data_IF_592306383302
#
_entry.id   IF_592306383302
#
_cell.length_a   1.000
_cell.length_b   1.000
_cell.length_c   1.000
_cell.angle_alpha   90.00
_cell.angle_beta   90.00
_cell.angle_gamma   90.00
#
_symmetry.space_group_name_H-M   'P 1'
#
loop_
_entity.id
_entity.type
_entity.pdbx_description
1 polymer ?
#
# COMPACT_ATOMS: atom_id res chain seq x y z
N UNK A 1 -14.53 -15.22 4.08
CA UNK A 1 -14.81 -14.04 3.75
C UNK A 1 -13.58 -13.43 3.00
N UNK A 2 -13.77 -12.95 1.84
CA UNK A 2 -12.64 -12.14 0.74
C UNK A 2 -12.72 -10.61 1.79
N UNK A 3 -11.17 -10.25 2.31
CA UNK A 3 -11.61 -9.02 3.01
C UNK A 3 -10.29 -8.08 1.63
N UNK A 4 -10.31 -6.92 1.34
CA UNK A 4 -9.18 -6.76 0.84
C UNK A 4 -9.03 -5.77 1.06
N UNK A 5 -8.69 -5.41 2.25
CA UNK A 5 -8.32 -4.64 3.28
C UNK A 5 -7.80 -5.23 4.74
N UNK A 6 -7.00 -5.18 5.39
CA UNK A 6 -6.38 -5.15 6.96
C UNK A 6 -7.92 -4.71 7.81
N UNK A 7 -8.09 -5.50 8.71
CA UNK A 7 -9.46 -4.62 9.51
C UNK A 7 -9.33 -3.59 9.89
N UNK A 8 -7.70 -3.09 9.78
CA UNK A 8 -7.51 -1.99 10.84
C UNK A 8 -7.52 -0.76 10.05
N UNK A 9 -7.67 -1.24 8.31
CA UNK A 9 -7.43 0.14 7.54
C UNK A 9 -8.77 0.48 6.89
N UNK A 10 -9.67 1.46 6.81
CA UNK A 10 -10.66 2.06 5.99
C UNK A 10 -10.40 3.11 5.19
N UNK A 11 -11.33 3.41 4.12
CA UNK A 11 -11.10 4.51 2.68
C UNK A 11 -12.00 5.31 3.17
N UNK A 12 -11.74 7.13 3.30
CA UNK A 12 -12.13 7.72 3.40
C UNK A 12 -12.20 8.78 2.56
N UNK A 13 -12.79 9.87 2.78
CA UNK A 13 -12.54 10.93 1.82
C UNK A 13 -11.15 11.60 2.42
N UNK A 14 -10.34 11.88 1.67
CA UNK A 14 -9.07 12.52 1.75
C UNK A 14 -9.08 14.09 1.65
N UNK A 15 -8.19 15.25 2.41
CA UNK A 15 -7.58 16.31 2.36
C UNK A 15 -6.80 16.07 1.46
N UNK A 16 -5.81 15.39 1.02
CA UNK A 16 -5.24 14.93 -0.13
C UNK A 16 -5.14 15.11 -1.80
N UNK A 17 -6.33 14.26 -1.67
CA UNK A 17 -7.02 13.83 -3.00
C UNK A 17 -8.20 12.56 -2.95
N UNK A 18 -9.23 13.20 -3.53
CA UNK A 18 -10.68 12.55 -3.28
C UNK A 18 -10.62 11.33 -2.36
N UNK A 19 -10.75 10.13 -2.29
CA UNK A 19 -10.80 8.76 -1.69
C UNK A 19 -8.94 8.92 -1.00
N UNK A 20 -8.98 8.48 0.26
CA UNK A 20 -7.85 8.15 0.76
C UNK A 20 -7.58 6.48 1.89
N UNK A 21 -6.52 5.92 2.48
CA UNK A 21 -6.43 4.99 3.16
C UNK A 21 -5.98 5.63 4.53
N UNK A 22 -6.60 5.26 5.50
CA UNK A 22 -7.11 5.54 6.83
C UNK A 22 -6.68 4.29 7.93
N UNK A 23 -6.20 4.63 9.06
CA UNK A 23 -5.69 3.88 9.45
C UNK A 23 -7.38 4.03 11.10
N UNK A 24 -7.32 2.69 11.25
CA UNK A 24 -8.64 2.80 12.42
C UNK A 24 -7.84 2.78 13.58
N UNK A 25 -6.18 2.12 13.94
CA UNK A 25 -5.80 1.92 15.01
C UNK A 25 -4.39 2.56 15.19
N UNK A 26 -3.28 2.66 15.93
CA UNK A 26 -1.69 2.99 16.16
C UNK A 26 -1.37 1.86 15.39
N UNK A 27 -0.85 2.14 14.31
CA UNK A 27 0.34 0.56 13.87
C UNK A 27 1.79 1.19 13.86
N UNK A 28 2.56 -0.25 14.08
CA UNK A 28 3.93 0.76 14.35
C UNK A 28 4.84 0.31 13.57
N UNK A 29 5.84 1.19 13.66
CA UNK A 29 6.71 1.33 12.50
C UNK A 29 7.35 -0.25 12.23
N UNK A 30 7.49 -0.56 11.10
CA UNK A 30 7.86 -2.25 10.58
C UNK A 30 6.76 -2.53 10.10
N UNK A 31 4.87 -2.72 10.60
CA UNK A 31 4.37 -3.37 10.35
C UNK A 31 4.22 -3.16 8.61
N UNK A 32 3.59 -4.64 8.18
CA UNK A 32 3.77 -5.26 7.03
C UNK A 32 2.50 -5.16 6.65
N UNK A 33 1.94 -4.30 6.05
CA UNK A 33 0.02 -4.52 5.81
C UNK A 33 -0.45 -4.89 4.97
N UNK A 34 0.61 -5.83 3.91
CA UNK A 34 0.23 -6.95 2.81
C UNK A 34 0.81 -6.26 1.29
N UNK A 35 -0.19 -6.93 0.11
CA UNK A 35 0.31 -6.56 -1.22
C UNK A 35 -0.09 -5.46 -1.33
N UNK A 36 0.31 -4.65 -1.71
CA UNK A 36 -0.04 -3.34 -2.76
C UNK A 36 -0.24 -3.28 -4.04
N UNK A 37 0.42 -3.90 -4.85
CA UNK A 37 1.16 -3.84 -6.05
C UNK A 37 1.73 -5.44 -6.71
N UNK A 38 1.34 -5.55 -7.39
CA UNK A 38 1.85 -7.21 -8.18
C UNK A 38 1.81 -6.63 -9.58
N UNK A 39 2.94 -7.32 -10.04
CA UNK A 39 3.05 -6.93 -11.33
C UNK A 39 3.64 -8.53 -12.37
N UNK A 40 2.94 -8.58 -13.19
CA UNK A 40 3.01 -10.08 -13.76
C UNK A 40 3.00 -9.90 -15.30
N UNK A 41 4.07 -10.10 -15.48
CA UNK A 41 4.75 -9.98 -17.17
C UNK A 41 5.37 -8.12 -17.43
N UNK A 42 4.33 -7.77 -18.24
CA UNK A 42 4.33 -6.32 -18.24
C UNK A 42 3.27 -5.58 -17.80
N UNK A 43 2.20 -6.05 -16.76
CA UNK A 43 0.84 -5.51 -16.53
C UNK A 43 1.35 -4.98 -15.00
N UNK A 44 1.36 -4.04 -14.65
CA UNK A 44 0.83 -3.65 -12.89
C UNK A 44 -0.66 -3.91 -12.67
N UNK A 45 -0.60 -4.81 -11.02
CA UNK A 45 -2.28 -4.38 -10.54
C UNK A 45 -2.19 -3.77 -9.51
N UNK A 46 -3.18 -3.18 -9.07
CA UNK A 46 -3.36 -2.64 -7.91
C UNK A 46 -4.33 -3.42 -7.07
N UNK A 47 -3.88 -3.77 -5.56
CA UNK A 47 -4.71 -4.01 -5.24
C UNK A 47 -5.38 -2.53 -4.16
N UNK A 48 -6.51 -2.82 -3.03
CA UNK A 48 -7.27 -1.72 -2.50
C UNK A 48 -5.95 -1.22 -1.52
N UNK A 49 -4.68 -1.72 -1.05
CA UNK A 49 -4.51 -0.79 -0.34
C UNK A 49 -3.47 -0.32 -1.21
N UNK A 50 -3.02 -1.04 -2.23
CA UNK A 50 -2.16 0.27 -3.49
C UNK A 50 -2.86 1.25 -4.58
N UNK A 51 -4.49 1.71 -4.65
CA UNK A 51 -5.19 1.72 -5.32
C UNK A 51 -5.82 2.94 -4.75
N UNK A 52 -6.11 3.16 -3.24
CA UNK A 52 -6.53 4.28 -2.50
C UNK A 52 -5.61 4.72 -1.78
N UNK A 53 -4.35 4.18 -1.84
CA UNK A 53 -3.03 5.16 -1.18
C UNK A 53 -2.85 6.01 -1.89
N UNK A 54 -2.84 7.82 -1.16
CA UNK A 54 -2.27 9.23 -1.66
C UNK A 54 -0.77 8.99 -1.66
N UNK A 55 -0.12 10.00 -2.78
CA UNK A 55 1.10 10.36 -2.48
C UNK A 55 1.06 11.64 -1.31
N UNK A 56 2.52 11.23 -0.83
CA UNK A 56 2.60 12.44 -0.17
C UNK A 56 4.28 12.60 0.11
N UNK A 57 5.02 13.94 -0.10
CA UNK A 57 6.76 13.85 -0.14
C UNK A 57 7.40 13.51 0.96
N UNK A 58 6.71 13.71 1.99
CA UNK A 58 7.34 12.81 3.10
C UNK A 58 5.81 11.97 3.84
N UNK A 59 6.20 10.00 3.10
CA UNK A 59 4.76 9.62 3.67
C UNK A 59 5.60 8.99 5.01
N UNK A 60 4.59 8.38 5.23
CA UNK A 60 4.42 7.41 6.37
C UNK A 60 4.79 5.83 6.49
N UNK A 61 4.68 5.53 5.04
CA UNK A 61 4.40 3.99 4.38
C UNK A 61 5.82 4.07 3.22
N UNK A 62 6.27 2.83 2.43
CA UNK A 62 6.77 2.18 1.64
C UNK A 62 6.52 1.01 1.20
N UNK A 63 6.62 0.86 -0.60
CA UNK A 63 6.32 -0.10 -0.88
C UNK A 63 7.78 -1.14 -1.15
N UNK A 64 7.75 -2.03 -0.81
CA UNK A 64 9.26 -3.21 -0.33
C UNK A 64 8.43 -3.81 -1.60
N UNK A 65 9.81 -4.16 -2.04
CA UNK A 65 9.58 -5.00 -3.63
C UNK A 65 10.12 -6.09 -3.35
N UNK A 66 9.26 -7.32 -3.91
CA UNK A 66 9.97 -8.76 -3.39
C UNK A 66 9.67 -9.52 -5.14
N UNK A 67 10.56 -10.48 -5.33
CA UNK A 67 11.20 -10.78 -6.53
C UNK A 67 10.68 -12.45 -6.68
N UNK A 68 9.28 -12.67 -7.34
CA UNK A 68 9.08 -13.93 -7.00
C UNK A 68 9.17 -14.61 -8.64
N UNK A 69 9.96 -15.76 -8.48
CA UNK A 69 9.72 -16.33 -9.34
C UNK A 69 8.81 -18.19 -9.29
N UNK A 70 8.83 -18.26 -10.24
CA UNK A 70 8.13 -19.87 -9.98
C UNK A 70 8.74 -20.50 -11.59
N UNK A 71 8.38 -22.22 -12.09
CA UNK A 71 8.76 -22.33 -13.26
C UNK A 71 8.29 -22.19 -14.54
N UNK A 72 7.01 -21.37 -14.45
CA UNK A 72 6.13 -21.08 -15.56
C UNK A 72 7.21 -19.38 -16.04
N UNK A 73 7.09 -18.23 -14.70
CA UNK A 73 7.09 -17.21 -15.16
C UNK A 73 7.57 -16.40 -14.14
N UNK A 74 8.66 -14.87 -14.48
CA UNK A 74 8.68 -14.45 -13.33
C UNK A 74 7.50 -13.35 -12.96
N UNK A 75 7.50 -12.42 -11.71
CA UNK A 75 6.82 -11.39 -11.29
C UNK A 75 7.30 -11.22 -10.27
N UNK A 76 6.91 -9.79 -9.69
CA UNK A 76 7.04 -9.21 -8.73
C UNK A 76 6.52 -8.48 -8.06
N UNK A 77 6.06 -8.67 -7.04
CA UNK A 77 5.32 -7.75 -5.64
C UNK A 77 5.92 -7.03 -5.00
N UNK A 78 4.73 -6.31 -4.71
CA UNK A 78 5.34 -5.13 -3.82
C UNK A 78 4.46 -5.11 -2.46
N UNK A 79 4.95 -5.18 -1.08
CA UNK A 79 4.34 -4.87 -0.18
C UNK A 79 4.05 -3.64 0.67
N UNK A 80 3.39 -3.39 1.38
CA UNK A 80 2.98 -2.04 1.88
C UNK A 80 3.43 -2.28 3.73
N UNK A 81 4.65 -1.35 3.92
CA UNK A 81 5.35 -1.08 4.97
C UNK A 81 5.26 0.47 5.93
N UNK A 82 4.50 0.19 7.13
CA UNK A 82 4.66 1.82 7.47
C UNK A 82 6.34 1.78 8.49
N UNK A 83 6.81 3.29 7.57
CA UNK A 83 8.27 3.45 7.94
C UNK A 83 8.01 4.35 9.35
N UNK A 84 7.35 4.73 9.64
CA UNK A 84 6.78 5.58 10.96
C UNK A 84 5.76 5.18 11.68
N UNK A 85 5.65 5.26 13.14
CA UNK A 85 4.22 4.95 14.05
C UNK A 85 3.53 5.91 13.40
N UNK A 86 2.22 5.20 12.78
CA UNK A 86 0.72 5.69 12.61
C UNK A 86 -0.23 6.00 13.35
N UNK A 87 -0.70 6.77 13.33
CA UNK A 87 -1.31 6.87 14.90
C UNK A 87 -2.82 6.68 14.38
N UNK A 88 -4.13 6.08 15.17
CA UNK A 88 -5.47 6.50 15.26
C UNK A 88 -5.77 7.00 14.32
N UNK A 89 -6.39 7.07 12.97
CA UNK A 89 -7.40 8.30 12.14
C UNK A 89 -6.07 9.02 11.20
N UNK A 90 -5.42 8.50 11.24
CA UNK A 90 -4.27 8.87 10.42
C UNK A 90 -4.22 8.74 9.03
N UNK A 91 -4.11 9.83 8.06
CA UNK A 91 -3.83 9.02 6.45
C UNK A 91 -2.39 7.97 6.39
N UNK A 92 -2.76 6.71 5.35
CA UNK A 92 -1.53 6.21 5.12
C UNK A 92 -1.14 7.20 3.53
N UNK A 93 0.24 7.61 3.35
CA UNK A 93 0.28 7.68 2.51
C UNK A 93 1.37 7.13 1.85
N UNK A 94 2.20 7.47 0.77
CA UNK A 94 3.22 6.79 0.09
C UNK A 94 3.76 7.63 -1.18
N UNK A 95 5.33 7.54 -1.36
CA UNK A 95 5.86 8.21 -2.44
C UNK A 95 5.77 8.01 -3.39
N UNK A 96 5.17 7.99 -4.55
CA UNK A 96 5.27 7.72 -5.92
C UNK A 96 6.45 7.76 -6.61
N UNK A 97 7.32 6.27 -6.79
CA UNK A 97 8.00 6.59 -7.69
C UNK A 97 8.21 5.30 -8.80
N UNK A 98 7.15 5.12 -9.24
CA UNK A 98 6.48 4.66 -10.46
C UNK A 98 5.43 5.64 -10.98
N UNK A 99 5.49 6.23 -12.00
CA UNK A 99 4.17 7.46 -12.08
C UNK A 99 3.20 6.67 -12.94
N UNK A 100 3.53 4.96 -13.00
CA UNK A 100 2.30 4.32 -13.42
C UNK A 100 1.48 3.30 -12.46
N UNK A 101 2.07 3.56 -11.37
CA UNK A 101 1.60 2.87 -9.70
C UNK A 101 1.50 4.34 -8.55
#
# INVERSE_FOLDING_TARGET
MYKPLPSYLTIKTSKVNGLGLFTLENITIGTNMGMSHIKIKDTIFRTPLGGFINHANEPNCAKVELLMTNDSFDYKKWNLVATKDIKEGEELTLRYTFYDI
#
